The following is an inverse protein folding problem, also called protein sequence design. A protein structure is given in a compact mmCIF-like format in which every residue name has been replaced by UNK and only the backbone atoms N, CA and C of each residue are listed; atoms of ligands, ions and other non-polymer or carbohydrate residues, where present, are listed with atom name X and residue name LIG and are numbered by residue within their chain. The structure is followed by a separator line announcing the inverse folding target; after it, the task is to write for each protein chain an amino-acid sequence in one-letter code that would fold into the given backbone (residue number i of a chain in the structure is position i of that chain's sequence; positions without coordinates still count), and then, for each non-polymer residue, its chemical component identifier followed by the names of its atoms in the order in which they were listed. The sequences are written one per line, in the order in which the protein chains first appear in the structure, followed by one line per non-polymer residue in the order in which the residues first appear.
data_IF_972688527287
#
_entry.id   IF_972688527287
#
_cell.length_a   1.000
_cell.length_b   1.000
_cell.length_c   1.000
_cell.angle_alpha   90.00
_cell.angle_beta   90.00
_cell.angle_gamma   90.00
#
_symmetry.space_group_name_H-M   'P 1'
#
loop_
_entity.id
_entity.type
_entity.pdbx_description
1 polymer ?
#
# COMPACT_ATOMS: atom_id res chain seq x y z
N UNK A 1 -28.18 23.98 -8.49
CA UNK A 1 -27.31 24.46 -8.14
C UNK A 1 -27.43 25.66 -7.19
N UNK A 2 -27.18 25.69 -6.04
CA UNK A 2 -27.05 26.98 -5.33
C UNK A 2 -26.53 26.43 -3.84
N UNK A 3 -25.22 27.40 -3.50
CA UNK A 3 -23.84 26.96 -2.66
C UNK A 3 -24.35 27.10 -1.36
N UNK A 4 -23.23 26.36 -0.58
CA UNK A 4 -22.69 26.68 0.83
C UNK A 4 -22.92 25.38 2.00
N UNK A 5 -22.90 23.98 1.03
CA UNK A 5 -22.48 22.69 2.18
C UNK A 5 -21.12 22.92 2.42
N UNK A 6 -21.09 24.17 3.43
CA UNK A 6 -19.36 23.95 3.77
C UNK A 6 -19.38 22.60 4.42
N UNK A 7 -18.24 21.84 3.66
CA UNK A 7 -17.67 20.57 3.74
C UNK A 7 -16.87 20.76 4.83
N UNK A 8 -17.48 20.92 6.22
CA UNK A 8 -16.41 21.14 7.47
C UNK A 8 -15.58 19.91 7.30
N UNK A 9 -14.78 19.95 6.31
CA UNK A 9 -13.68 18.56 6.64
C UNK A 9 -12.41 19.18 7.89
N UNK A 10 -13.24 18.27 9.33
CA UNK A 10 -12.58 17.96 10.29
C UNK A 10 -11.41 16.79 10.16
N UNK A 11 -10.32 17.52 9.51
CA UNK A 11 -9.62 16.56 9.29
C UNK A 11 -9.09 16.17 10.84
N UNK A 12 -9.60 15.07 11.10
CA UNK A 12 -9.17 14.02 12.48
C UNK A 12 -7.53 13.47 11.48
N UNK A 13 -6.41 14.18 11.95
CA UNK A 13 -4.99 14.09 12.62
C UNK A 13 -5.17 12.96 13.42
N UNK A 14 -5.79 12.21 13.78
CA UNK A 14 -5.76 10.81 14.55
C UNK A 14 -4.17 11.06 15.06
N UNK A 15 -4.03 10.38 16.30
CA UNK A 15 -2.53 9.93 16.18
C UNK A 15 -2.25 8.41 15.54
N UNK A 16 -1.71 8.40 14.51
CA UNK A 16 -1.36 7.39 13.72
C UNK A 16 0.21 6.28 14.54
N UNK A 17 -0.29 5.10 14.70
CA UNK A 17 0.21 4.32 15.19
C UNK A 17 0.34 3.01 14.14
N UNK A 18 1.99 2.79 14.31
CA UNK A 18 2.43 1.61 13.37
C UNK A 18 1.33 0.31 13.93
N UNK A 19 1.51 -0.54 13.10
CA UNK A 19 0.67 -2.09 12.91
C UNK A 19 1.96 -2.75 14.12
N UNK A 20 1.89 -3.59 14.84
CA UNK A 20 3.05 -4.34 16.01
C UNK A 20 3.84 -4.60 14.65
N UNK A 21 5.30 -4.77 15.00
CA UNK A 21 6.15 -5.16 14.27
C UNK A 21 6.23 -5.03 12.54
N UNK A 22 5.56 -4.09 11.66
CA UNK A 22 5.76 -3.08 10.84
C UNK A 22 6.74 -2.59 10.81
N UNK A 23 7.55 -1.89 11.33
CA UNK A 23 8.76 -0.89 10.96
C UNK A 23 10.16 -1.67 11.56
N UNK A 24 9.67 -2.62 12.17
CA UNK A 24 10.76 -3.54 12.03
C UNK A 24 10.72 -4.66 10.74
N UNK A 25 10.13 -4.99 10.48
CA UNK A 25 9.56 -5.80 9.61
C UNK A 25 10.37 -4.73 7.77
N UNK A 26 9.75 -3.90 7.90
CA UNK A 26 10.28 -3.37 6.50
C UNK A 26 11.64 -2.38 6.73
N UNK A 27 12.34 -2.30 8.25
CA UNK A 27 13.74 -2.13 8.56
C UNK A 27 14.18 -3.41 8.09
N UNK A 28 14.19 -4.51 8.66
CA UNK A 28 14.62 -5.73 7.88
C UNK A 28 14.61 -5.88 6.36
N UNK A 29 13.85 -5.20 5.42
CA UNK A 29 13.73 -5.62 4.08
C UNK A 29 14.12 -4.13 3.23
N UNK A 30 14.61 -3.18 4.05
CA UNK A 30 15.35 -2.52 3.18
C UNK A 30 17.22 -2.30 2.97
N UNK A 31 17.26 -3.47 3.46
CA UNK A 31 18.66 -4.03 3.44
C UNK A 31 18.81 -4.83 2.18
N UNK A 32 17.81 -5.77 1.45
CA UNK A 32 17.82 -6.51 0.38
C UNK A 32 16.53 -6.02 -0.76
N UNK A 33 15.56 -5.07 -0.82
CA UNK A 33 14.66 -4.82 -1.10
C UNK A 33 14.49 -3.80 -1.60
N UNK A 34 14.41 -2.90 -2.84
CA UNK A 34 13.77 -1.81 -2.44
C UNK A 34 12.42 -1.47 -2.49
N UNK A 35 11.97 -0.70 -1.45
CA UNK A 35 10.52 -0.27 -0.99
C UNK A 35 9.77 0.59 -1.55
N UNK A 36 8.82 0.69 -2.03
CA UNK A 36 7.94 1.40 -2.39
C UNK A 36 6.44 1.31 -2.00
N UNK A 37 5.55 2.30 -1.86
CA UNK A 37 4.79 2.32 -1.28
C UNK A 37 3.73 2.70 -1.89
N UNK A 38 2.56 2.19 -2.12
CA UNK A 38 1.49 3.18 -3.18
C UNK A 38 0.65 2.93 -2.37
N UNK A 39 -0.60 4.19 -2.62
CA UNK A 39 -1.53 4.19 -1.92
C UNK A 39 -2.99 4.96 -2.56
N UNK A 40 -4.09 5.09 -1.85
CA UNK A 40 -5.22 5.23 -2.51
C UNK A 40 -5.22 7.01 -1.52
N UNK A 41 -4.61 7.40 -1.51
CA UNK A 41 -4.37 8.73 -0.64
C UNK A 41 -3.62 9.74 -1.42
N UNK A 42 -4.31 11.27 -1.24
CA UNK A 42 -3.08 12.56 -1.78
C UNK A 42 -1.98 12.60 -0.64
N UNK A 43 -1.17 12.99 -1.52
CA UNK A 43 0.16 13.49 -0.18
C UNK A 43 -0.42 14.22 0.68
N UNK A 44 -0.89 15.75 0.27
CA UNK A 44 -1.02 16.26 1.52
C UNK A 44 -2.29 15.66 2.80
N UNK A 45 -2.90 14.87 2.78
CA UNK A 45 -3.45 13.90 3.91
C UNK A 45 -2.49 12.56 4.21
N UNK A 46 -1.66 12.25 3.73
CA UNK A 46 -0.90 11.16 4.50
C UNK A 46 0.44 11.11 4.62
N UNK A 47 0.94 12.42 3.65
CA UNK A 47 2.53 12.39 4.26
C UNK A 47 3.02 13.00 5.94
N UNK A 48 2.01 13.61 6.44
CA UNK A 48 2.17 14.12 7.31
C UNK A 48 1.86 12.91 8.41
N UNK A 49 1.32 12.05 8.45
CA UNK A 49 1.23 10.49 8.63
C UNK A 49 2.48 9.80 8.60
N UNK A 50 3.03 9.69 7.66
CA UNK A 50 4.20 8.85 7.79
C UNK A 50 5.23 9.76 8.27
N UNK A 51 5.49 11.46 8.07
CA UNK A 51 6.48 12.13 9.07
C UNK A 51 6.34 11.91 10.57
N UNK A 52 4.67 11.50 11.00
CA UNK A 52 4.38 11.22 12.61
C UNK A 52 5.11 9.68 13.03
N UNK A 53 5.22 8.90 11.97
CA UNK A 53 5.57 7.51 11.98
C UNK A 53 7.18 7.04 11.76
N UNK A 54 7.63 8.61 11.18
CA UNK A 54 9.33 8.36 10.40
C UNK A 54 9.69 7.24 9.98
N UNK A 55 8.56 6.57 8.80
CA UNK A 55 8.89 5.88 7.86
C UNK A 55 9.19 6.14 6.97
N UNK A 56 8.93 7.71 6.29
CA UNK A 56 8.86 8.18 4.76
C UNK A 56 10.15 7.86 3.91
N UNK A 57 11.51 7.68 4.90
CA UNK A 57 12.93 7.38 4.78
C UNK A 57 13.48 5.98 4.72
N UNK A 58 12.11 4.85 4.43
CA UNK A 58 12.27 3.66 4.42
C UNK A 58 12.15 3.09 2.85
N UNK A 59 11.31 3.84 2.36
CA UNK A 59 10.82 3.89 0.72
C UNK A 59 11.63 4.88 -0.19
N UNK A 60 12.05 4.43 -1.60
CA UNK A 60 12.41 4.97 -2.54
C UNK A 60 11.67 5.64 -3.43
N UNK A 61 10.43 4.88 -3.44
CA UNK A 61 9.27 5.83 -4.21
C UNK A 61 7.97 5.56 -3.12
N UNK A 62 7.20 6.59 -3.25
CA UNK A 62 6.12 6.85 -2.40
C UNK A 62 4.85 7.57 -3.55
N UNK A 63 4.06 6.66 -3.87
CA UNK A 63 2.95 6.76 -4.80
C UNK A 63 1.83 7.13 -4.23
N UNK A 64 1.30 8.43 -4.72
CA UNK A 64 0.11 9.30 -4.15
C UNK A 64 -0.90 9.11 -5.79
N UNK A 65 -1.96 9.80 -4.84
CA UNK A 65 -3.28 9.74 -6.30
C UNK A 65 -3.17 11.36 -6.36
N UNK A 66 -2.65 11.64 -7.73
CA UNK A 66 -2.93 12.53 -8.39
C UNK A 66 -4.27 13.51 -8.22
N UNK A 67 -4.48 14.18 -9.21
CA UNK A 67 -5.98 14.90 -9.48
C UNK A 67 -6.70 14.64 -10.50
N UNK A 68 -6.02 13.76 -11.65
CA UNK A 68 -6.59 12.92 -12.68
C UNK A 68 -5.82 11.40 -12.47
N UNK A 69 -5.68 10.93 -11.31
CA UNK A 69 -4.90 9.76 -11.50
C UNK A 69 -6.13 9.02 -11.11
N UNK A 70 -5.98 7.71 -11.58
CA UNK A 70 -7.18 6.63 -11.09
C UNK A 70 -6.82 6.00 -9.96
N UNK A 71 -8.02 5.83 -8.85
CA UNK A 71 -7.31 4.70 -7.33
C UNK A 71 -7.57 3.24 -7.67
N UNK A 72 -6.63 2.60 -7.13
CA UNK A 72 -6.57 1.36 -7.41
C UNK A 72 -8.03 1.10 -6.68
N UNK A 73 -8.08 -0.34 -7.99
CA UNK A 73 -7.48 -1.39 -8.16
C UNK A 73 -7.01 -0.62 -9.86
N UNK A 74 -7.21 0.31 -10.34
CA UNK A 74 -6.95 0.87 -11.88
C UNK A 74 -5.05 0.89 -11.86
N UNK A 75 -4.52 0.59 -13.14
CA UNK A 75 -3.22 -0.02 -12.63
C UNK A 75 -2.28 1.05 -12.80
N UNK A 76 -2.88 1.99 -13.39
CA UNK A 76 -2.13 3.07 -13.29
C UNK A 76 -0.83 3.80 -11.93
N UNK A 77 -1.26 3.23 -10.87
CA UNK A 77 -0.63 3.61 -9.73
C UNK A 77 0.55 2.25 -9.67
N UNK A 78 0.36 1.41 -9.80
CA UNK A 78 1.09 0.34 -9.74
C UNK A 78 2.01 0.25 -11.31
N UNK A 79 1.70 0.78 -12.28
CA UNK A 79 2.48 1.15 -13.74
C UNK A 79 3.70 2.18 -13.13
N UNK A 80 3.08 2.98 -12.35
CA UNK A 80 3.70 4.25 -12.00
C UNK A 80 5.00 3.83 -11.10
N UNK A 81 4.64 3.04 -9.93
CA UNK A 81 5.91 2.43 -9.27
C UNK A 81 7.01 1.45 -9.67
N UNK A 82 6.39 1.00 -10.46
CA UNK A 82 7.24 0.12 -11.56
C UNK A 82 8.44 1.08 -12.45
N UNK A 83 7.53 2.05 -12.89
CA UNK A 83 8.44 2.81 -13.90
C UNK A 83 9.15 3.54 -12.87
N UNK A 84 8.86 4.24 -12.13
CA UNK A 84 10.09 4.84 -11.19
C UNK A 84 11.14 3.83 -10.50
N UNK A 85 10.28 2.62 -9.70
CA UNK A 85 11.80 1.94 -9.79
C UNK A 85 12.32 1.27 -10.76
N UNK A 86 11.98 1.00 -11.63
CA UNK A 86 12.71 0.07 -12.61
C UNK A 86 12.51 -0.94 -12.83
N UNK A 87 12.08 -1.64 -12.03
CA UNK A 87 11.15 -3.04 -11.87
C UNK A 87 10.30 -3.35 -13.05
N UNK A 88 10.64 -4.93 -13.35
CA UNK A 88 9.51 -5.76 -14.31
C UNK A 88 8.48 -5.81 -13.53
N UNK A 89 7.11 -6.07 -13.99
CA UNK A 89 6.52 -6.80 -12.71
C UNK A 89 6.20 -8.19 -11.80
N UNK A 90 7.30 -9.01 -12.84
CA UNK A 90 7.93 -10.37 -12.31
C UNK A 90 9.23 -9.87 -11.94
N UNK A 91 9.38 -8.98 -11.20
CA UNK A 91 10.59 -8.87 -10.31
C UNK A 91 9.97 -7.96 -8.88
N UNK A 92 8.97 -7.55 -8.97
CA UNK A 92 7.84 -7.17 -8.12
C UNK A 92 7.33 -8.10 -7.08
N UNK A 93 7.02 -8.10 -5.90
CA UNK A 93 5.72 -7.77 -4.76
C UNK A 93 5.06 -7.36 -4.16
N UNK A 94 4.10 -7.09 -4.33
CA UNK A 94 2.52 -6.62 -3.87
C UNK A 94 2.73 -6.80 -2.43
N UNK A 95 2.43 -5.85 -1.61
CA UNK A 95 2.00 -6.21 0.01
C UNK A 95 1.04 -5.64 0.11
N UNK A 96 -0.88 -5.90 0.09
CA UNK A 96 -1.52 -4.96 0.69
C UNK A 96 -2.79 -5.88 1.62
N UNK A 97 -3.37 -4.83 2.00
CA UNK A 97 -4.83 -5.45 2.81
C UNK A 97 -6.12 -5.39 2.25
N UNK A 98 -6.07 -4.77 1.05
CA UNK A 98 -7.71 -5.02 0.50
C UNK A 98 -7.42 -5.53 -1.01
N UNK A 99 -8.29 -6.74 -1.06
CA UNK A 99 -8.24 -7.78 -1.79
C UNK A 99 -8.38 -6.64 -3.25
N UNK A 100 -9.58 -6.52 -3.23
CA UNK A 100 -10.23 -5.45 -5.01
C UNK A 100 -8.86 -4.45 -5.25
N UNK A 101 -9.00 -3.25 -4.20
CA UNK A 101 -7.87 -2.51 -4.67
C UNK A 101 -6.34 -2.89 -5.05
N UNK A 102 -5.70 -3.79 -3.84
CA UNK A 102 -4.59 -3.94 -3.94
C UNK A 102 -4.24 -5.62 -4.71
N UNK A 103 -5.24 -6.82 -4.12
CA UNK A 103 -4.60 -8.02 -4.71
C UNK A 103 -5.03 -7.95 -6.56
N UNK A 104 -6.22 -7.71 -6.43
CA UNK A 104 -6.51 -7.76 -8.40
C UNK A 104 -6.03 -6.36 -8.93
N UNK A 105 -5.73 -5.51 -8.29
CA UNK A 105 -4.71 -3.92 -9.04
C UNK A 105 -3.73 -4.66 -9.18
N UNK A 106 -2.70 -5.26 -7.84
CA UNK A 106 -1.76 -5.86 -8.38
C UNK A 106 -1.77 -7.29 -9.66
N UNK A 107 -2.70 -7.58 -9.91
CA UNK A 107 -2.92 -9.03 -10.90
C UNK A 107 -2.94 -7.97 -12.00
N UNK A 108 -3.57 -7.19 -11.90
CA UNK A 108 -4.03 -6.48 -13.73
C UNK A 108 -2.79 -6.23 -14.13
N UNK A 109 -1.56 -5.97 -13.43
CA UNK A 109 -0.48 -5.55 -14.04
C UNK A 109 0.65 -6.45 -13.68
N UNK A 110 0.27 -8.07 -13.49
CA UNK A 110 0.93 -9.03 -12.89
C UNK A 110 2.33 -8.81 -12.47
N UNK A 111 1.88 -8.33 -11.42
CA UNK A 111 2.83 -8.29 -9.75
C UNK A 111 2.45 -9.15 -9.04
N UNK A 112 3.23 -10.24 -8.27
CA UNK A 112 2.97 -11.00 -7.66
C UNK A 112 2.21 -10.50 -6.34
N UNK A 113 1.44 -10.42 -5.36
CA UNK A 113 1.12 -10.59 -4.43
C UNK A 113 1.04 -11.05 -3.15
N UNK A 114 1.01 -10.98 -2.24
CA UNK A 114 1.20 -11.14 -0.72
C UNK A 114 -0.36 -10.45 -0.19
N UNK A 115 -1.66 -10.73 0.32
CA UNK A 115 -2.49 -10.31 1.08
C UNK A 115 -2.08 -10.48 2.88
N UNK A 116 -2.39 -9.47 3.49
CA UNK A 116 -2.25 -9.31 4.34
C UNK A 116 -3.55 -9.30 5.37
N UNK A 117 -4.50 -10.64 5.15
CA UNK A 117 -5.74 -11.16 5.51
C UNK A 117 -6.28 -10.72 6.99
N UNK A 118 -7.06 -9.85 6.87
CA UNK A 118 -7.89 -10.13 7.83
C UNK A 118 -9.58 -10.50 8.06
N UNK A 119 -9.78 -11.43 8.86
CA UNK A 119 -10.80 -12.71 8.27
C UNK A 119 -12.28 -11.77 8.65
N UNK A 120 -12.05 -10.61 9.71
CA UNK A 120 -13.06 -10.05 10.49
C UNK A 120 -13.52 -8.83 8.93
N UNK A 121 -12.92 -8.53 7.82
CA UNK A 121 -12.91 -7.62 7.06
C UNK A 121 -13.36 -8.77 5.59
N UNK A 122 -13.23 -9.67 5.72
CA UNK A 122 -13.12 -10.74 4.37
C UNK A 122 -14.47 -10.95 3.98
N UNK A 123 -14.61 -11.02 2.58
CA UNK A 123 -15.88 -11.60 1.93
C UNK A 123 -15.28 -12.79 1.28
N UNK A 124 -17.05 -13.73 1.31
CA UNK A 124 -16.51 -14.96 -0.03
C UNK A 124 -16.56 -14.80 -1.24
N UNK A 125 -16.51 -13.31 -1.86
CA UNK A 125 -16.25 -13.56 -3.16
C UNK A 125 -14.88 -13.47 -3.98
N UNK A 126 -13.49 -13.97 -3.05
CA UNK A 126 -12.17 -13.62 -3.41
C UNK A 126 -11.63 -14.81 -3.40
N UNK A 127 -11.13 -15.11 -5.10
CA UNK A 127 -11.29 -16.19 -5.82
C UNK A 127 -9.25 -16.21 -6.30
N UNK A 128 -8.72 -15.37 -6.24
CA UNK A 128 -7.21 -15.34 -6.34
C UNK A 128 -6.00 -16.25 -5.99
N UNK A 129 -5.82 -16.86 -6.38
CA UNK A 129 -4.75 -17.81 -5.77
C UNK A 129 -3.69 -16.92 -5.25
N UNK A 130 -3.53 -15.80 -4.32
CA UNK A 130 -3.01 -15.47 -3.45
C UNK A 130 -2.00 -16.16 -2.34
N UNK A 131 -0.86 -15.84 -1.81
CA UNK A 131 -0.54 -16.04 -0.35
C UNK A 131 -1.18 -15.26 0.31
N UNK A 132 -1.56 -15.44 1.58
CA UNK A 132 -2.31 -14.96 2.80
C UNK A 132 -1.15 -14.85 3.97
N UNK A 133 -1.31 -13.87 4.19
CA UNK A 133 -0.68 -13.75 6.00
C UNK A 133 -1.43 -13.07 6.92
N UNK A 134 -1.40 -13.34 7.76
CA UNK A 134 -2.27 -12.67 9.28
C UNK A 134 -1.61 -11.02 9.87
N UNK A 135 -0.41 -10.78 9.09
CA UNK A 135 0.56 -10.17 9.45
C UNK A 135 1.49 -9.20 8.86
N UNK A 136 1.70 -7.94 8.54
CA UNK A 136 3.18 -7.86 7.62
C UNK A 136 4.68 -8.61 8.37
N UNK A 137 4.32 -8.88 9.39
CA UNK A 137 5.48 -9.17 10.54
C UNK A 137 5.79 -10.54 9.89
N UNK A 138 5.34 -11.15 9.24
CA UNK A 138 5.09 -13.02 8.63
C UNK A 138 5.95 -12.56 7.51
N UNK A 139 6.08 -11.27 6.62
CA UNK A 139 6.97 -11.37 5.40
C UNK A 139 8.42 -11.79 5.57
N UNK A 140 8.84 -11.43 6.93
CA UNK A 140 10.17 -11.62 7.07
C UNK A 140 10.31 -13.60 7.18
N UNK A 141 9.69 -13.86 7.61
CA UNK A 141 9.83 -15.52 7.61
C UNK A 141 9.56 -16.10 5.90
N UNK A 142 8.23 -15.41 6.02
CA UNK A 142 7.99 -15.76 3.80
C UNK A 142 9.35 -15.68 3.02
N UNK A 143 9.92 -14.37 2.91
CA UNK A 143 11.01 -13.90 2.57
C UNK A 143 12.70 -14.15 2.77
N UNK A 144 12.74 -14.84 3.99
CA UNK A 144 13.61 -15.45 4.81
C UNK A 144 14.69 -14.13 5.19
N UNK A 145 14.20 -13.43 5.63
CA UNK A 145 14.68 -12.37 6.07
C UNK A 145 15.09 -12.35 7.61
#
# INVERSE_FOLDING_TARGET
MKPGEVYSHRHRYGQVASLDGAEKTLTALTGRYELDLIMNAKEAVQQPKLDQLGISSLFETIVYIGYDTEYKPHPELFQQALRVSGASPDEALYVGDDFESDICGADAVRIDAVWVFDETLSTDDETLPVIQIGSIAELSSLLGT
#
